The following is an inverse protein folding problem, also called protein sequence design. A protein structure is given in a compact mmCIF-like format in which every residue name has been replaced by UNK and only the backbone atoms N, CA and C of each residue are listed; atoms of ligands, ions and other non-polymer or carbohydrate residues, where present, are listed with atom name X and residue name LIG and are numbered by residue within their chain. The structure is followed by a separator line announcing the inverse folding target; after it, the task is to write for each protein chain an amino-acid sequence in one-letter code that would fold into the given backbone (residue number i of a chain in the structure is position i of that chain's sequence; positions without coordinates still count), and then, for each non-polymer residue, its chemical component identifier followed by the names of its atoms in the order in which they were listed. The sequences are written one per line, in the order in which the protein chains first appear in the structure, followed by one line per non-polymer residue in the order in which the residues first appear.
data_IF_512868363936
#
_entry.id   IF_512868363936
#
_cell.length_a   1.000
_cell.length_b   1.000
_cell.length_c   1.000
_cell.angle_alpha   90.00
_cell.angle_beta   90.00
_cell.angle_gamma   90.00
#
_symmetry.space_group_name_H-M   'P 1'
#
loop_
_entity.id
_entity.type
_entity.pdbx_description
1 polymer ?
#
# COMPACT_ATOMS: atom_id res chain seq x y z
N UNK A 1 -19.41 1.10 -5.25
CA UNK A 1 -19.74 2.33 -5.11
C UNK A 1 -18.91 2.24 -3.83
N UNK A 2 -18.05 3.12 -3.10
CA UNK A 2 -17.31 3.77 -1.96
C UNK A 2 -18.36 3.63 -1.05
N UNK A 3 -19.10 4.25 -1.22
CA UNK A 3 -20.40 4.36 -0.40
C UNK A 3 -20.73 2.92 0.60
N UNK A 4 -21.10 2.39 0.13
CA UNK A 4 -21.44 0.92 0.44
C UNK A 4 -20.22 0.49 0.82
N UNK A 5 -19.04 0.42 0.33
CA UNK A 5 -17.53 -0.47 1.25
C UNK A 5 -17.53 0.47 2.32
N UNK A 6 -17.65 1.79 2.83
CA UNK A 6 -17.43 2.41 3.87
C UNK A 6 -18.56 2.15 5.27
N UNK A 7 -20.11 1.63 4.36
CA UNK A 7 -21.06 0.96 5.46
C UNK A 7 -20.79 -0.27 5.81
N UNK A 8 -19.84 -1.33 5.15
CA UNK A 8 -19.55 -2.45 5.21
C UNK A 8 -18.34 -2.34 6.16
N UNK A 9 -17.19 -1.78 5.78
CA UNK A 9 -16.45 -1.47 6.78
C UNK A 9 -16.59 -1.09 8.45
N UNK A 10 -17.55 0.17 8.75
CA UNK A 10 -18.07 0.25 9.91
C UNK A 10 -18.75 -0.84 10.58
N UNK A 11 -19.67 -1.39 9.66
CA UNK A 11 -20.21 -3.00 10.51
C UNK A 11 -18.86 -4.21 10.65
N UNK A 12 -17.99 -4.09 9.85
CA UNK A 12 -16.78 -4.82 10.20
C UNK A 12 -16.19 -4.63 11.10
N UNK A 13 -16.14 -3.01 11.17
CA UNK A 13 -14.89 -2.34 12.33
C UNK A 13 -15.60 -2.90 13.96
N UNK A 14 -16.85 -3.08 14.10
CA UNK A 14 -16.96 -3.18 15.46
C UNK A 14 -17.04 -4.37 15.93
N UNK A 15 -16.44 -5.94 14.74
CA UNK A 15 -15.98 -6.99 15.14
C UNK A 15 -15.13 -7.69 15.57
N UNK A 16 -13.94 -8.45 15.81
CA UNK A 16 -12.76 -8.71 15.93
C UNK A 16 -12.23 -9.62 14.67
N UNK A 17 -13.50 -10.12 13.97
CA UNK A 17 -13.33 -11.22 12.83
C UNK A 17 -12.16 -10.28 11.97
N UNK A 18 -10.75 -11.43 11.53
CA UNK A 18 -9.85 -11.56 10.33
C UNK A 18 -10.84 -11.02 9.04
N UNK A 19 -10.00 -9.95 8.19
CA UNK A 19 -10.17 -9.46 7.16
C UNK A 19 -9.17 -9.84 6.30
N UNK A 20 -9.53 -10.07 5.06
CA UNK A 20 -8.42 -10.34 4.12
C UNK A 20 -8.59 -9.57 2.47
N UNK A 21 -8.00 -8.00 2.23
CA UNK A 21 -8.24 -7.45 1.44
C UNK A 21 -7.48 -7.94 0.25
N UNK A 22 -8.49 -8.59 -1.05
CA UNK A 22 -8.05 -8.61 -1.94
C UNK A 22 -8.11 -7.37 -2.99
N UNK A 23 -7.14 -7.38 -4.11
CA UNK A 23 -7.42 -6.16 -5.18
C UNK A 23 -5.94 -5.75 -5.64
N UNK A 24 -6.19 -5.38 -6.85
CA UNK A 24 -5.16 -4.66 -7.73
C UNK A 24 -3.87 -3.99 -6.84
N UNK A 25 -2.42 -3.54 -7.34
CA UNK A 25 -1.63 -2.92 -7.00
C UNK A 25 -2.34 -1.57 -6.90
N UNK A 26 -2.17 -0.98 -5.85
CA UNK A 26 -2.63 0.80 -5.65
C UNK A 26 -4.24 1.23 -5.62
N UNK A 27 -4.98 0.05 -5.29
CA UNK A 27 -6.30 0.69 -5.10
C UNK A 27 -6.38 1.25 -4.18
N UNK A 28 -5.59 0.94 -2.85
CA UNK A 28 -6.22 1.28 -1.49
C UNK A 28 -6.01 0.79 -0.46
N UNK A 29 -5.67 -0.67 -0.68
CA UNK A 29 -6.03 -1.45 0.05
C UNK A 29 -5.64 -1.09 1.55
N UNK A 30 -4.30 -0.17 1.94
CA UNK A 30 -3.78 0.61 2.94
C UNK A 30 -5.05 1.11 3.74
N UNK A 31 -5.64 1.93 3.21
CA UNK A 31 -6.54 2.76 3.14
C UNK A 31 -8.04 2.12 4.13
N UNK A 32 -8.38 1.06 3.34
CA UNK A 32 -9.32 0.28 3.92
C UNK A 32 -8.87 -0.13 5.12
N UNK A 33 -7.97 -0.56 5.06
CA UNK A 33 -7.58 -1.50 6.37
C UNK A 33 -7.37 -0.26 7.63
N UNK A 34 -6.85 0.78 6.96
CA UNK A 34 -6.44 1.94 8.27
C UNK A 34 -8.19 2.27 8.57
N UNK A 35 -8.96 2.69 7.80
CA UNK A 35 -10.41 2.72 7.77
C UNK A 35 -11.44 1.81 8.81
N UNK A 36 -10.67 0.37 8.71
CA UNK A 36 -11.25 -0.84 9.31
C UNK A 36 -10.96 -0.41 10.86
N UNK A 37 -9.35 0.03 11.05
CA UNK A 37 -9.08 -0.07 12.35
C UNK A 37 -9.17 1.28 13.38
N UNK A 38 -9.45 2.33 12.63
CA UNK A 38 -10.25 3.36 13.16
C UNK A 38 -11.74 3.61 13.60
N UNK A 39 -12.55 2.75 12.95
CA UNK A 39 -13.86 2.66 13.35
C UNK A 39 -14.30 1.73 14.31
N UNK A 40 -12.88 1.07 14.40
CA UNK A 40 -13.09 -0.18 15.50
C UNK A 40 -13.11 0.24 16.83
N UNK A 41 -13.40 -0.60 17.83
CA UNK A 41 -13.51 -0.75 18.84
C UNK A 41 -11.46 -0.94 19.77
N UNK A 42 -10.78 -0.61 18.65
CA UNK A 42 -9.56 -0.42 19.15
C UNK A 42 -8.68 0.71 18.72
N UNK A 43 -9.38 1.69 17.81
CA UNK A 43 -9.07 2.43 17.71
C UNK A 43 -8.19 3.67 18.19
N UNK A 44 -7.81 3.83 18.99
CA UNK A 44 -6.38 4.36 19.69
C UNK A 44 -5.42 3.59 20.47
N UNK A 45 -6.04 2.45 19.94
CA UNK A 45 -4.72 1.41 20.01
C UNK A 45 -3.53 1.14 19.16
N UNK A 46 -2.64 0.84 19.44
CA UNK A 46 -1.41 0.57 18.02
C UNK A 46 -2.45 -0.05 16.53
N UNK A 47 -1.62 0.67 15.49
CA UNK A 47 -2.30 0.03 14.02
C UNK A 47 -0.54 -0.15 13.75
N UNK A 48 0.23 -1.56 13.32
CA UNK A 48 1.34 -1.50 13.09
C UNK A 48 0.95 -2.62 11.72
N UNK A 49 1.63 -2.18 10.80
CA UNK A 49 1.87 -2.82 9.28
C UNK A 49 2.79 -3.11 9.03
N UNK A 50 3.09 -3.66 8.72
CA UNK A 50 4.14 -4.91 7.81
C UNK A 50 4.15 -5.48 6.08
N UNK A 51 4.53 -5.06 5.34
CA UNK A 51 4.69 -5.46 3.84
C UNK A 51 5.80 -6.90 4.10
N UNK A 52 4.85 -7.91 3.79
CA UNK A 52 5.72 -9.20 3.36
C UNK A 52 6.42 -9.29 2.14
N UNK A 53 6.23 -8.36 1.28
CA UNK A 53 7.27 -8.67 -0.11
C UNK A 53 8.74 -7.46 0.08
N UNK A 54 8.63 -6.51 1.13
CA UNK A 54 9.59 -5.57 1.08
C UNK A 54 10.68 -6.44 2.04
N UNK A 55 10.54 -6.97 2.48
CA UNK A 55 11.47 -7.35 3.96
C UNK A 55 12.08 -8.94 3.45
N UNK A 56 13.28 -9.24 3.49
CA UNK A 56 14.11 -10.60 3.53
C UNK A 56 13.30 -11.32 4.55
N UNK A 57 13.31 -12.94 4.36
CA UNK A 57 12.48 -14.05 4.54
C UNK A 57 13.21 -14.07 6.65
N UNK A 58 14.49 -13.87 6.44
CA UNK A 58 15.09 -13.72 8.35
C UNK A 58 14.91 -13.10 9.20
N UNK A 59 14.56 -11.53 8.32
CA UNK A 59 14.39 -10.19 8.88
C UNK A 59 12.90 -10.56 9.10
N UNK A 60 12.43 -10.84 8.40
CA UNK A 60 10.57 -11.14 8.34
C UNK A 60 10.44 -11.61 9.87
N UNK A 61 11.00 -12.24 10.01
CA UNK A 61 10.55 -13.68 10.95
C UNK A 61 10.69 -13.19 12.17
N UNK A 62 12.16 -12.03 12.50
CA UNK A 62 12.35 -11.68 13.25
C UNK A 62 11.89 -10.44 13.76
N UNK A 63 11.41 -9.87 12.57
CA UNK A 63 10.25 -8.34 12.87
C UNK A 63 9.02 -9.05 13.53
N UNK A 64 8.58 -9.96 12.89
CA UNK A 64 7.24 -10.14 13.26
C UNK A 64 6.92 -10.68 14.94
N UNK A 65 7.61 -12.18 14.82
CA UNK A 65 8.17 -12.65 16.00
C UNK A 65 8.65 -12.25 17.25
N UNK A 66 9.36 -11.39 16.58
CA UNK A 66 10.92 -11.00 17.79
C UNK A 66 11.75 -11.89 17.95
N UNK A 67 13.06 -11.83 18.57
CA UNK A 67 13.69 -12.56 18.89
C UNK A 67 14.55 -12.57 20.27
N UNK A 68 15.02 -13.72 21.20
CA UNK A 68 15.92 -13.64 22.25
C UNK A 68 17.15 -13.05 22.11
N UNK A 69 17.79 -12.36 22.41
CA UNK A 69 19.67 -12.24 23.02
C UNK A 69 20.09 -13.39 22.51
N UNK A 70 21.05 -13.03 21.38
CA UNK A 70 22.01 -14.20 20.82
C UNK A 70 21.37 -15.69 20.12
N UNK A 71 19.65 -15.60 19.92
CA UNK A 71 19.00 -16.91 19.28
C UNK A 71 19.66 -16.48 17.56
N UNK A 72 20.11 -16.08 16.97
CA UNK A 72 21.01 -16.11 16.09
C UNK A 72 22.53 -15.30 15.80
N UNK A 73 22.96 -15.24 14.52
CA UNK A 73 24.13 -14.62 14.39
C UNK A 73 23.70 -13.21 13.69
N UNK A 74 24.09 -12.57 14.69
CA UNK A 74 23.72 -10.88 14.72
C UNK A 74 22.38 -10.78 15.42
N UNK A 75 21.97 -11.15 16.73
CA UNK A 75 20.88 -10.75 17.70
C UNK A 75 21.72 -10.37 18.63
N UNK A 76 22.27 -9.35 18.88
CA UNK A 76 23.20 -8.63 19.44
C UNK A 76 22.16 -8.29 21.08
N UNK A 77 21.24 -7.72 20.62
CA UNK A 77 20.10 -6.86 21.25
C UNK A 77 18.52 -7.93 21.00
N UNK A 78 18.01 -7.89 21.99
CA UNK A 78 16.43 -8.84 22.25
C UNK A 78 15.67 -7.91 21.36
N UNK A 79 14.53 -8.35 20.59
CA UNK A 79 13.57 -7.39 20.18
C UNK A 79 12.37 -8.26 20.82
N UNK A 80 11.19 -7.38 20.72
CA UNK A 80 9.71 -7.44 20.81
C UNK A 80 9.01 -8.30 19.81
N UNK A 81 9.39 -7.21 18.43
CA UNK A 81 8.50 -8.10 17.52
C UNK A 81 7.29 -7.49 17.24
N UNK A 82 6.85 -7.19 16.75
CA UNK A 82 6.02 -6.42 15.63
C UNK A 82 4.06 -6.95 16.70
N UNK A 83 3.93 -8.30 16.31
CA UNK A 83 2.85 -8.68 16.94
C UNK A 83 2.54 -8.35 18.34
N UNK A 84 3.44 -8.71 19.42
CA UNK A 84 3.21 -8.31 20.78
C UNK A 84 3.32 -6.85 20.93
N UNK A 85 4.25 -6.09 19.84
CA UNK A 85 4.29 -4.25 19.66
C UNK A 85 2.91 -3.69 19.70
N UNK A 86 1.88 -4.33 18.58
CA UNK A 86 0.53 -4.22 18.50
C UNK A 86 -0.51 -4.97 19.17
N UNK A 87 -0.05 -5.27 20.49
CA UNK A 87 -1.33 -6.00 21.55
C UNK A 87 -2.30 -5.12 21.70
N UNK A 88 -3.10 -5.75 21.78
CA UNK A 88 -5.05 -5.11 21.84
C UNK A 88 -5.14 -4.00 20.96
N UNK A 89 -4.02 -3.97 19.98
CA UNK A 89 -4.44 -3.09 18.77
C UNK A 89 -4.70 -4.09 17.43
N UNK A 90 -3.87 -3.56 15.95
CA UNK A 90 -4.53 -4.08 15.03
C UNK A 90 -3.14 -4.45 13.99
N UNK A 91 -3.06 -5.54 13.96
CA UNK A 91 -1.90 -5.67 12.95
C UNK A 91 -1.96 -5.96 11.48
N UNK A 92 -1.78 -5.37 10.53
CA UNK A 92 -1.97 -5.25 8.82
C UNK A 92 -0.34 -6.10 8.51
N UNK A 93 -1.04 -7.33 7.67
CA UNK A 93 -0.11 -8.04 7.26
C UNK A 93 -0.46 -7.72 5.71
N UNK A 94 0.37 -6.41 4.81
CA UNK A 94 0.48 -6.37 3.64
C UNK A 94 0.95 -7.48 2.49
N UNK A 95 0.75 -7.70 1.53
CA UNK A 95 0.63 -8.63 0.54
C UNK A 95 1.23 -10.31 1.47
N UNK A 96 0.29 -10.31 2.05
CA UNK A 96 0.22 -11.65 2.64
C UNK A 96 0.74 -13.04 1.64
N UNK A 97 0.58 -12.96 0.49
CA UNK A 97 0.89 -13.98 -0.87
C UNK A 97 2.56 -14.44 -0.57
N UNK A 98 3.37 -12.94 -0.11
CA UNK A 98 4.69 -13.13 -0.62
C UNK A 98 5.00 -13.27 0.89
N UNK A 99 4.31 -14.18 2.12
CA UNK A 99 4.78 -14.68 3.32
C UNK A 99 5.24 -16.42 3.27
N UNK A 100 6.63 -16.21 3.43
CA UNK A 100 7.04 -17.98 3.39
C UNK A 100 6.17 -18.79 4.25
N UNK A 101 6.59 -20.10 3.61
CA UNK A 101 5.18 -20.85 4.26
C UNK A 101 6.04 -22.01 5.18
N UNK A 102 7.15 -21.17 5.85
CA UNK A 102 7.52 -22.10 7.43
C UNK A 102 6.66 -20.37 7.80
N UNK A 103 6.63 -19.19 7.31
CA UNK A 103 6.14 -18.54 8.72
C UNK A 103 4.45 -18.21 8.67
N UNK A 104 4.29 -18.74 7.74
CA UNK A 104 2.56 -19.10 7.17
C UNK A 104 2.08 -20.34 8.81
N UNK A 105 2.86 -21.39 9.45
CA UNK A 105 2.91 -22.14 10.02
C UNK A 105 2.52 -21.02 11.49
N UNK A 106 3.62 -20.44 11.72
CA UNK A 106 3.62 -19.84 12.62
C UNK A 106 2.49 -18.64 13.22
N UNK A 107 2.57 -18.26 12.25
CA UNK A 107 1.20 -16.95 12.00
C UNK A 107 -0.26 -17.77 12.44
N UNK A 108 -0.15 -18.72 11.69
CA UNK A 108 -1.67 -19.64 12.27
C UNK A 108 -1.42 -19.82 13.99
N UNK A 109 -0.52 -20.40 13.92
CA UNK A 109 -0.33 -20.63 15.91
C UNK A 109 -1.04 -19.38 16.33
N UNK A 110 -1.05 -17.88 16.26
CA UNK A 110 -0.45 -16.77 16.36
C UNK A 110 -2.54 -16.45 16.20
N UNK A 111 -2.61 -16.65 15.26
CA UNK A 111 -4.22 -16.56 14.96
C UNK A 111 -5.39 -17.46 15.84
N UNK A 112 -4.83 -18.51 15.70
CA UNK A 112 -5.47 -19.74 16.71
C UNK A 112 -5.85 -19.84 18.42
N UNK A 113 -4.24 -19.47 18.61
CA UNK A 113 -3.95 -20.07 20.06
C UNK A 113 -3.84 -18.66 20.60
N UNK A 114 -3.75 -17.50 20.36
CA UNK A 114 -3.44 -15.83 20.71
C UNK A 114 -2.07 -15.72 21.13
N UNK A 115 -1.24 -16.41 20.89
CA UNK A 115 -0.01 -16.69 21.23
C UNK A 115 1.00 -16.58 20.45
N UNK A 116 2.26 -15.81 20.92
CA UNK A 116 3.54 -15.66 20.15
C UNK A 116 5.01 -16.07 20.95
N UNK A 117 5.72 -17.13 20.40
CA UNK A 117 6.85 -17.49 20.51
C UNK A 117 7.84 -16.60 20.27
N UNK A 118 8.71 -15.84 20.65
CA UNK A 118 9.95 -15.22 20.13
C UNK A 118 10.55 -16.25 19.61
N UNK A 119 11.61 -15.74 18.83
CA UNK A 119 13.07 -16.65 18.42
C UNK A 119 13.86 -16.82 19.06
N UNK A 120 14.19 -18.46 19.51
CA UNK A 120 15.09 -18.47 20.44
C UNK A 120 14.43 -18.88 21.95
N UNK A 121 13.04 -18.55 22.00
CA UNK A 121 12.68 -18.62 23.23
C UNK A 121 11.86 -19.92 23.42
N UNK A 122 11.61 -20.50 24.65
CA UNK A 122 10.73 -21.76 25.00
C UNK A 122 9.52 -21.38 25.35
N UNK A 123 9.04 -20.04 25.75
CA UNK A 123 7.76 -19.30 26.40
C UNK A 123 7.24 -18.37 25.50
N UNK A 124 6.06 -19.10 25.29
CA UNK A 124 5.06 -18.64 25.07
C UNK A 124 4.74 -17.07 25.30
N UNK A 125 4.13 -15.94 25.11
CA UNK A 125 3.30 -15.12 25.57
C UNK A 125 1.98 -15.05 24.87
N UNK A 126 1.40 -14.87 25.32
CA UNK A 126 -0.21 -14.50 25.52
C UNK A 126 0.06 -12.61 24.40
N UNK A 127 -1.16 -12.74 23.42
CA UNK A 127 -1.21 -11.77 22.68
C UNK A 127 -3.04 -11.70 21.94
N UNK A 128 -3.43 -10.20 22.42
CA UNK A 128 -4.67 -10.07 21.74
C UNK A 128 -4.55 -9.08 20.60
N UNK A 129 -4.26 -9.77 19.39
CA UNK A 129 -4.49 -9.11 18.38
C UNK A 129 -5.23 -9.15 17.27
N UNK A 130 -6.09 -8.09 16.34
CA UNK A 130 -6.81 -8.05 15.78
C UNK A 130 -5.96 -8.42 14.16
N UNK A 131 -6.08 -8.87 13.65
CA UNK A 131 -5.31 -9.18 11.91
C UNK A 131 -6.14 -8.80 10.86
N UNK A 132 -5.25 -7.97 10.14
CA UNK A 132 -5.96 -7.83 8.72
C UNK A 132 -4.98 -7.80 7.76
N UNK A 133 -5.15 -8.66 6.68
CA UNK A 133 -4.41 -9.03 5.49
C UNK A 133 -4.58 -8.25 4.21
N UNK A 134 -3.74 -8.04 3.39
CA UNK A 134 -3.88 -7.79 1.74
C UNK A 134 -3.61 -8.55 0.90
N UNK A 135 -3.80 -8.48 -0.30
CA UNK A 135 -3.65 -9.44 -1.26
C UNK A 135 -3.64 -8.92 -2.60
N UNK A 136 -2.22 -8.90 -3.53
CA UNK A 136 -3.30 -8.62 -5.05
C UNK A 136 -3.10 -9.83 -6.07
N UNK A 137 -3.18 -11.44 -5.14
CA UNK A 137 -2.94 -12.00 -5.98
C UNK A 137 -4.30 -13.19 -5.67
N UNK A 138 -4.59 -13.93 -6.56
CA UNK A 138 -5.53 -14.96 -6.29
C UNK A 138 -4.93 -15.89 -5.42
N UNK A 139 -5.75 -16.28 -4.13
CA UNK A 139 -5.27 -16.79 -3.17
C UNK A 139 -5.85 -18.58 -3.38
N UNK A 140 -6.40 -18.56 -4.08
CA UNK A 140 -6.90 -19.90 -4.40
C UNK A 140 -5.89 -20.28 -5.50
N UNK A 141 -5.37 -19.73 -6.35
CA UNK A 141 -4.70 -20.20 -7.10
C UNK A 141 -3.00 -20.75 -6.48
N UNK A 142 -2.97 -19.57 -5.25
CA UNK A 142 -1.74 -19.78 -4.70
C UNK A 142 -1.89 -20.99 -3.58
N UNK A 143 -3.08 -21.40 -3.09
CA UNK A 143 -3.01 -22.65 -2.10
C UNK A 143 -2.96 -23.78 -2.66
N UNK A 144 -3.60 -23.72 -4.13
CA UNK A 144 -3.78 -24.91 -5.01
C UNK A 144 -2.18 -25.11 -5.82
N UNK A 145 -1.14 -24.57 -5.92
CA UNK A 145 0.40 -24.18 -5.98
C UNK A 145 1.05 -24.32 -4.88
N UNK A 146 0.42 -24.64 -3.61
CA UNK A 146 1.36 -24.97 -2.18
C UNK A 146 1.96 -23.89 -1.96
N UNK A 147 2.02 -22.74 -2.34
CA UNK A 147 2.52 -21.86 -2.02
C UNK A 147 2.07 -20.76 -0.75
N UNK A 148 0.75 -21.30 -0.30
CA UNK A 148 -0.01 -20.62 0.97
C UNK A 148 -0.94 -21.83 1.08
N UNK A 149 -0.57 -22.23 2.08
CA UNK A 149 -1.39 -23.09 3.32
C UNK A 149 -3.25 -22.77 3.16
N UNK A 150 -3.84 -24.20 3.16
CA UNK A 150 -4.92 -24.18 3.01
C UNK A 150 -5.88 -23.69 4.48
N UNK A 151 -4.97 -24.12 5.41
CA UNK A 151 -5.22 -23.74 6.85
C UNK A 151 -5.61 -22.57 7.27
N UNK A 152 -4.54 -21.40 6.97
CA UNK A 152 -4.16 -20.50 7.24
C UNK A 152 -5.17 -19.53 6.42
N UNK A 153 -5.79 -19.79 4.76
CA UNK A 153 -6.34 -19.35 4.10
C UNK A 153 -8.17 -19.08 4.77
N UNK A 154 -8.32 -20.14 5.15
CA UNK A 154 -9.31 -20.10 5.59
C UNK A 154 -9.91 -19.45 6.96
N UNK A 155 -8.48 -19.30 8.23
CA UNK A 155 -8.44 -18.37 9.25
C UNK A 155 -7.86 -16.87 8.71
N UNK A 156 -7.54 -16.31 8.08
CA UNK A 156 -7.48 -15.11 6.95
C UNK A 156 -8.76 -14.67 6.37
N UNK A 157 -9.45 -15.25 5.76
CA UNK A 157 -10.67 -15.04 4.53
C UNK A 157 -12.24 -15.29 5.54
N UNK A 158 -11.91 -14.99 6.87
CA UNK A 158 -12.97 -14.73 7.53
C UNK A 158 -13.93 -13.66 6.70
N UNK A 159 -13.63 -12.72 6.64
CA UNK A 159 -14.35 -11.57 6.04
C UNK A 159 -13.34 -11.24 4.62
N UNK A 160 -14.16 -11.72 3.38
CA UNK A 160 -13.10 -11.08 2.09
C UNK A 160 -14.13 -9.33 1.98
N UNK A 161 -13.20 -8.84 1.70
CA UNK A 161 -13.20 -7.83 0.80
C UNK A 161 -12.18 -7.15 -0.09
N UNK A 162 -13.16 -6.73 -1.33
CA UNK A 162 -12.64 -6.34 -2.76
C UNK A 162 -12.41 -5.36 -2.78
N UNK A 163 -11.37 -4.64 -3.25
CA UNK A 163 -10.85 -3.60 -4.16
C UNK A 163 -11.22 -3.60 -5.62
N UNK A 164 -11.49 -2.59 -5.96
CA UNK A 164 -12.14 -2.36 -7.51
C UNK A 164 -10.74 -1.42 -7.84
N UNK A 165 -10.77 -1.57 -8.94
CA UNK A 165 -10.15 -1.16 -10.06
C UNK A 165 -10.42 0.90 -9.69
N UNK A 166 -9.50 1.63 -10.15
CA UNK A 166 -10.01 3.42 -10.23
C UNK A 166 -10.84 3.59 -11.39
N UNK A 167 -10.21 2.99 -12.09
CA UNK A 167 -11.55 3.02 -13.79
C UNK A 167 -13.10 2.72 -13.37
N UNK A 168 -12.72 1.52 -12.93
CA UNK A 168 -14.10 0.63 -12.01
C UNK A 168 -15.48 1.82 -11.58
N UNK A 169 -14.42 2.86 -10.76
CA UNK A 169 -15.41 4.25 -9.82
C UNK A 169 -14.45 5.43 -10.35
N UNK A 170 -14.89 5.55 -11.59
CA UNK A 170 -14.35 6.71 -11.96
C UNK A 170 -14.85 8.06 -11.53
N UNK A 171 -15.77 8.38 -10.75
CA UNK A 171 -16.94 9.21 -10.29
C UNK A 171 -15.83 9.21 -8.74
N UNK A 172 -15.23 8.59 -8.29
CA UNK A 172 -14.83 8.61 -7.12
C UNK A 172 -13.20 9.33 -7.42
N UNK A 173 -12.64 9.62 -8.92
CA UNK A 173 -11.58 10.08 -9.31
C UNK A 173 -11.48 11.95 -8.20
N UNK A 174 -12.43 12.63 -8.70
CA UNK A 174 -12.38 13.51 -8.16
C UNK A 174 -12.17 13.89 -6.72
N UNK A 175 -12.86 13.36 -6.14
CA UNK A 175 -12.66 13.07 -4.40
C UNK A 175 -11.24 12.74 -4.31
N UNK A 176 -11.17 12.09 -4.78
CA UNK A 176 -9.61 10.89 -4.61
C UNK A 176 -8.01 12.31 -4.91
N UNK A 177 -8.82 12.82 -5.39
CA UNK A 177 -7.46 13.44 -6.45
C UNK A 177 -7.50 14.91 -5.81
N UNK A 178 -8.78 15.29 -5.58
CA UNK A 178 -9.21 16.53 -4.20
C UNK A 178 -8.59 16.52 -2.95
N UNK A 179 -7.97 15.03 -2.23
CA UNK A 179 -7.68 14.33 -1.05
C UNK A 179 -6.15 14.83 -1.16
N UNK A 180 -5.59 13.99 -2.16
CA UNK A 180 -4.22 13.93 -2.24
C UNK A 180 -3.62 15.36 -2.62
N UNK A 181 -4.23 16.08 -3.06
CA UNK A 181 -3.92 17.49 -3.61
C UNK A 181 -3.94 17.99 -2.29
N UNK A 182 -4.79 17.99 -1.01
CA UNK A 182 -5.08 18.52 -0.04
C UNK A 182 -3.20 18.48 0.70
N UNK A 183 -3.31 16.68 0.79
CA UNK A 183 -2.22 16.27 1.47
C UNK A 183 -1.29 16.65 0.94
N UNK A 184 -0.70 16.71 -0.42
CA UNK A 184 0.38 17.27 -0.89
C UNK A 184 0.84 19.26 -0.57
N UNK A 185 -0.23 19.38 -0.57
CA UNK A 185 -0.52 20.94 -0.66
C UNK A 185 -0.31 21.30 1.01
N UNK A 186 -0.37 20.82 1.68
CA UNK A 186 -0.96 20.67 2.84
C UNK A 186 -0.46 22.01 4.20
N UNK A 187 1.33 22.17 3.76
CA UNK A 187 2.28 22.94 4.34
C UNK A 187 2.47 24.07 3.25
N UNK A 188 2.01 24.34 2.37
CA UNK A 188 1.51 25.40 0.90
C UNK A 188 0.80 27.08 1.96
N UNK A 189 1.35 27.78 1.77
CA UNK A 189 0.51 29.34 1.65
C UNK A 189 -0.33 29.73 1.14
N UNK A 190 -0.21 29.26 -0.27
CA UNK A 190 -0.97 28.99 -1.37
C UNK A 190 -1.84 27.66 -1.80
N UNK A 191 -2.81 27.69 -1.37
CA UNK A 191 -3.90 26.59 -1.99
C UNK A 191 -3.79 26.19 -3.27
N UNK A 192 -3.73 25.16 -4.01
CA UNK A 192 -3.87 24.67 -5.11
C UNK A 192 -5.43 24.69 -5.92
N UNK A 193 -5.66 24.46 -6.69
CA UNK A 193 -7.02 23.95 -6.88
C UNK A 193 -6.65 23.26 -8.54
N UNK A 194 -7.40 22.49 -9.09
CA UNK A 194 -7.76 21.35 -9.99
C UNK A 194 -8.67 22.51 -11.03
N UNK A 195 -8.24 22.97 -12.21
CA UNK A 195 -9.36 23.16 -13.35
C UNK A 195 -10.69 22.26 -13.39
N UNK A 196 -11.22 22.36 -13.91
CA UNK A 196 -12.66 21.67 -14.57
C UNK A 196 -11.92 20.51 -15.57
N UNK A 197 -11.89 21.34 -16.50
CA UNK A 197 -10.58 20.37 -17.45
C UNK A 197 -9.85 19.51 -17.11
N UNK A 198 -8.84 19.44 -16.40
CA UNK A 198 -8.26 18.61 -15.28
C UNK A 198 -9.19 17.97 -14.96
N UNK A 199 -9.94 18.16 -14.17
CA UNK A 199 -11.09 16.21 -13.39
C UNK A 199 -11.58 15.81 -14.49
N UNK A 200 -11.62 16.51 -15.80
CA UNK A 200 -12.75 15.05 -17.11
C UNK A 200 -11.71 14.91 -17.53
N UNK A 201 -10.33 15.57 -17.57
CA UNK A 201 -9.50 14.48 -18.24
C UNK A 201 -8.60 13.23 -17.67
N UNK A 202 -8.86 13.54 -15.82
CA UNK A 202 -8.46 12.77 -15.00
C UNK A 202 -9.68 11.52 -14.89
N UNK A 203 -11.02 11.77 -15.51
CA UNK A 203 -11.90 11.01 -15.04
C UNK A 203 -12.17 9.96 -16.28
N UNK A 204 -11.41 10.40 -17.57
CA UNK A 204 -11.58 10.09 -18.56
C UNK A 204 -10.09 8.71 -18.55
N UNK A 205 -9.09 9.28 -18.26
CA UNK A 205 -8.00 8.15 -18.15
C UNK A 205 -8.39 6.77 -17.60
N UNK A 206 -7.43 5.61 -18.08
CA UNK A 206 -7.73 4.61 -17.76
C UNK A 206 -7.18 3.42 -15.80
N UNK A 207 -6.33 4.68 -15.84
CA UNK A 207 -5.24 4.11 -14.49
C UNK A 207 -4.98 3.01 -14.35
N UNK A 208 -4.14 2.52 -15.48
CA UNK A 208 -3.30 1.01 -15.03
C UNK A 208 -2.64 1.06 -13.54
N UNK A 209 -2.22 1.84 -13.45
CA UNK A 209 -1.86 2.17 -11.90
C UNK A 209 -2.25 2.57 -10.75
N UNK A 210 -3.58 2.48 -10.45
CA UNK A 210 -4.66 2.92 -9.75
C UNK A 210 -4.50 4.23 -9.05
N UNK A 211 -4.76 4.38 -7.70
CA UNK A 211 -4.32 5.65 -7.01
C UNK A 211 -3.14 5.89 -6.83
N UNK A 212 -1.75 4.95 -7.23
CA UNK A 212 -0.60 5.25 -6.63
C UNK A 212 -0.56 5.92 -7.97
N UNK A 213 -0.75 5.83 -8.99
CA UNK A 213 -0.32 6.54 -10.50
C UNK A 213 -1.15 7.85 -10.59
N UNK A 214 -2.18 7.82 -9.84
CA UNK A 214 -3.09 9.21 -9.76
C UNK A 214 -2.28 10.07 -8.66
N UNK A 215 -1.88 9.74 -7.63
CA UNK A 215 -0.67 10.59 -6.68
C UNK A 215 0.32 10.81 -7.53
N UNK A 216 0.91 10.12 -8.25
CA UNK A 216 2.24 10.73 -8.91
C UNK A 216 1.86 11.70 -9.77
N UNK A 217 0.55 11.47 -10.84
CA UNK A 217 0.61 12.33 -11.78
C UNK A 217 0.18 14.10 -11.13
N UNK A 218 -1.09 13.73 -9.57
CA UNK A 218 -1.02 15.18 -9.01
C UNK A 218 0.25 15.66 -8.28
N UNK A 219 1.10 15.19 -8.02
CA UNK A 219 2.57 15.61 -7.42
C UNK A 219 3.15 16.42 -8.54
N UNK A 220 2.84 15.34 -9.63
CA UNK A 220 3.57 16.08 -10.94
C UNK A 220 3.09 17.40 -11.20
N UNK A 221 1.42 17.19 -11.85
CA UNK A 221 0.62 18.39 -11.66
C UNK A 221 0.97 19.27 -10.82
N UNK A 222 1.26 19.61 -9.74
CA UNK A 222 1.18 20.68 -8.44
C UNK A 222 2.76 21.49 -8.73
N UNK A 223 3.71 20.16 -9.33
CA UNK A 223 5.28 21.29 -9.66
C UNK A 223 4.77 22.22 -11.24
N UNK A 224 4.32 21.81 -12.25
CA UNK A 224 4.04 21.94 -12.92
C UNK A 224 3.30 23.38 -13.28
N UNK A 225 2.33 23.15 -12.51
CA UNK A 225 0.99 24.39 -12.46
C UNK A 225 1.47 25.38 -12.24
N UNK A 226 0.69 26.96 -13.03
CA UNK A 226 0.92 28.37 -12.76
C UNK A 226 -0.02 28.34 -12.14
N UNK A 227 0.48 29.91 -11.80
CA UNK A 227 -0.98 30.67 -11.10
C UNK A 227 -1.76 29.30 -9.42
N UNK A 228 -0.98 28.58 -9.31
CA UNK A 228 -1.61 27.85 -8.29
C UNK A 228 -2.87 26.88 -8.94
N UNK A 229 -3.03 26.66 -10.28
CA UNK A 229 -3.96 26.50 -10.93
C UNK A 229 -3.43 25.08 -11.73
N UNK A 230 -4.42 23.68 -11.35
CA UNK A 230 -3.72 22.80 -12.34
C UNK A 230 -4.73 22.67 -13.42
N UNK A 231 -4.14 22.60 -14.63
CA UNK A 231 -4.78 22.56 -15.67
C UNK A 231 -4.69 21.43 -16.46
N UNK A 232 -5.41 20.92 -17.53
CA UNK A 232 -4.95 19.71 -18.54
C UNK A 232 -4.02 19.86 -18.76
N UNK A 233 -3.06 20.60 -19.38
CA UNK A 233 -1.75 20.21 -20.19
C UNK A 233 -0.88 20.14 -18.77
N UNK A 234 -1.13 20.00 -17.30
CA UNK A 234 -0.02 19.94 -16.55
C UNK A 234 -0.36 18.45 -15.85
N UNK A 235 -0.82 17.88 -16.47
CA UNK A 235 -1.68 16.34 -16.28
C UNK A 235 -0.11 15.49 -17.27
N UNK A 236 0.95 15.64 -16.93
CA UNK A 236 1.77 14.50 -17.67
C UNK A 236 1.10 12.52 -16.78
N UNK A 237 0.81 11.79 -17.86
CA UNK A 237 0.29 10.55 -17.24
C UNK A 237 1.26 9.26 -17.69
N UNK A 238 1.52 8.27 -17.46
CA UNK A 238 2.42 7.06 -17.15
C UNK A 238 2.14 6.62 -18.40
N UNK A 239 3.20 6.85 -19.68
CA UNK A 239 2.38 6.53 -20.67
C UNK A 239 3.36 4.74 -20.82
N UNK A 240 3.49 4.11 -20.32
CA UNK A 240 3.89 2.29 -21.04
C UNK A 240 4.26 1.83 -21.89
N UNK A 241 3.26 2.27 -22.67
CA UNK A 241 3.42 2.14 -24.26
C UNK A 241 3.90 2.95 -25.57
N UNK A 242 3.98 4.05 -25.01
CA UNK A 242 4.64 5.47 -26.13
C UNK A 242 5.74 5.81 -25.28
N UNK A 243 7.04 5.41 -24.79
CA UNK A 243 7.68 6.21 -25.64
C UNK A 243 9.16 5.09 -25.84
N UNK A 244 10.03 4.92 -27.26
CA UNK A 244 11.41 4.71 -27.12
C UNK A 244 11.97 5.89 -26.45
N UNK A 245 12.88 5.89 -25.62
CA UNK A 245 13.45 6.63 -25.09
C UNK A 245 14.23 7.04 -26.14
N UNK A 246 14.07 8.57 -26.64
CA UNK A 246 14.84 9.06 -27.27
C UNK A 246 16.06 9.80 -26.33
N UNK A 247 17.18 9.22 -26.27
CA UNK A 247 18.37 9.61 -25.72
C UNK A 247 18.43 10.83 -25.49
N UNK A 248 18.43 11.45 -24.20
CA UNK A 248 18.00 12.92 -23.99
C UNK A 248 19.73 13.09 -23.97
N UNK A 249 20.65 12.49 -23.94
CA UNK A 249 21.82 13.04 -24.43
C UNK A 249 22.03 13.10 -26.31
N UNK A 250 21.57 12.58 -26.66
CA UNK A 250 21.05 12.57 -28.29
C UNK A 250 20.25 13.66 -28.61
N UNK A 251 19.41 14.04 -27.91
CA UNK A 251 18.58 15.60 -28.49
C UNK A 251 19.13 16.74 -28.27
N UNK A 252 20.20 16.28 -26.47
CA UNK A 252 20.49 17.70 -26.16
C UNK A 252 21.41 17.91 -26.63
N UNK A 253 22.73 17.12 -27.27
CA UNK A 253 23.46 17.16 -28.31
C UNK A 253 23.26 17.75 -29.40
N UNK A 254 22.35 17.34 -30.26
CA UNK A 254 21.67 18.11 -31.32
C UNK A 254 21.41 19.08 -31.44
N UNK A 255 20.91 19.68 -30.01
CA UNK A 255 20.57 20.91 -29.49
C UNK A 255 22.24 21.85 -29.77
N UNK A 256 22.48 21.69 -29.12
CA UNK A 256 24.31 21.87 -28.69
C UNK A 256 25.17 22.11 -29.49
N UNK A 257 25.02 21.18 -30.84
CA UNK A 257 25.59 21.38 -32.39
C UNK A 257 25.24 22.95 -33.20
N UNK A 258 23.94 23.00 -33.05
CA UNK A 258 23.62 23.73 -33.96
C UNK A 258 23.62 25.20 -33.27
N UNK A 259 23.70 25.03 -32.00
CA UNK A 259 24.25 26.46 -31.25
C UNK A 259 26.08 26.86 -31.66
N UNK A 260 26.87 26.09 -31.77
CA UNK A 260 28.15 26.49 -32.26
C UNK A 260 28.31 26.37 -33.74
N UNK A 261 27.35 26.06 -34.45
CA UNK A 261 27.10 26.50 -36.03
C UNK A 261 26.67 27.60 -36.21
N UNK A 262 26.16 28.68 -35.23
CA UNK A 262 25.75 30.08 -35.09
C UNK A 262 26.78 30.68 -34.88
N UNK A 263 28.00 30.76 -34.16
CA UNK A 263 28.82 31.57 -33.55
C UNK A 263 30.31 31.92 -34.52
N UNK A 264 29.85 30.68 -35.33
CA UNK A 264 31.38 31.36 -36.90
C UNK A 264 31.28 31.87 -37.58
N UNK A 265 30.11 32.64 -37.39
CA UNK A 265 29.91 33.70 -39.30
C UNK A 265 29.56 35.07 -38.75
N UNK A 266 30.71 35.43 -37.61
CA UNK A 266 30.96 37.31 -38.21
C UNK A 266 32.58 37.52 -38.19
#
# INVERSE_FOLDING_TARGET
NSIKLTTLIKRLACTNATVLINGPTGTGKEVVSNLIHHFSTRAEKAFVAVNCAAIPEQMLESMLFGHEKGSFTGAMQPNKGLIRAADEGTVLLDEISEMPITLQAKLLRVIQEKKVMPIGSSVEVSVDVRIIATTNRNMAEEVKAGRFREDLYYRLNVFPLNTLRLSERRFDIPAIAAHLLFSIDKDSELKTKISEQAFETLMEYSWPGNVRELSNVIQRAKILCANNVICADDLIFDNFEKDKPTNTAEALAAKFRNTESNEMVL
#
